data_IF_939560919310
#
_entry.id   IF_939560919310
#
_cell.length_a   1.000
_cell.length_b   1.000
_cell.length_c   1.000
_cell.angle_alpha   90.00
_cell.angle_beta   90.00
_cell.angle_gamma   90.00
#
_symmetry.space_group_name_H-M   'P 1'
#
loop_
_entity.id
_entity.type
_entity.pdbx_description
1 polymer ?
#
# COMPACT_ATOMS: atom_id res chain seq x y z
N UNK A 1 27.22 -17.63 -12.51
CA UNK A 1 26.71 -16.16 -13.08
C UNK A 1 25.18 -16.31 -12.82
N UNK A 2 24.50 -16.38 -13.22
CA UNK A 2 22.90 -16.62 -13.89
C UNK A 2 22.31 -16.71 -12.41
N UNK A 3 22.75 -17.90 -11.12
CA UNK A 3 22.37 -18.22 -9.91
C UNK A 3 22.65 -16.61 -8.93
N UNK A 4 23.55 -16.14 -9.28
CA UNK A 4 23.61 -14.71 -8.25
C UNK A 4 22.63 -13.91 -8.39
N UNK A 5 22.71 -13.29 -10.42
CA UNK A 5 22.03 -12.29 -10.84
C UNK A 5 20.55 -12.60 -10.40
N UNK A 6 19.51 -14.12 -9.81
CA UNK A 6 18.34 -14.26 -9.96
C UNK A 6 18.16 -14.24 -7.56
N UNK A 7 19.51 -14.52 -7.50
CA UNK A 7 19.49 -13.87 -5.68
C UNK A 7 19.62 -12.75 -5.60
N UNK A 8 20.00 -11.79 -5.95
CA UNK A 8 19.62 -10.23 -6.32
C UNK A 8 18.68 -9.60 -7.14
N UNK A 9 17.76 -10.43 -8.04
CA UNK A 9 16.63 -9.79 -7.93
C UNK A 9 15.69 -10.34 -7.66
N UNK A 10 16.10 -11.45 -6.67
CA UNK A 10 14.71 -11.84 -5.42
C UNK A 10 14.62 -10.92 -4.33
N UNK A 11 16.04 -10.49 -4.08
CA UNK A 11 16.55 -9.81 -2.70
C UNK A 11 15.94 -8.72 -3.19
N UNK A 12 16.32 -7.63 -4.54
CA UNK A 12 15.95 -6.36 -4.43
C UNK A 12 14.42 -6.40 -4.26
N UNK A 13 13.61 -7.34 -4.81
CA UNK A 13 12.24 -7.57 -4.89
C UNK A 13 11.28 -7.90 -3.44
N UNK A 14 11.78 -7.96 -2.96
CA UNK A 14 11.56 -8.36 -1.37
C UNK A 14 11.72 -7.03 -0.17
N UNK A 15 13.49 -6.41 -0.56
CA UNK A 15 13.32 -5.16 -0.09
C UNK A 15 12.84 -4.00 -0.53
N UNK A 16 12.09 -3.52 -1.65
CA UNK A 16 10.99 -3.00 -2.60
C UNK A 16 9.83 -3.05 -1.58
N UNK A 17 9.41 -4.24 -1.58
CA UNK A 17 8.37 -4.44 -1.22
C UNK A 17 7.90 -4.35 0.43
N UNK A 18 9.26 -4.34 0.75
CA UNK A 18 9.13 -3.85 2.80
C UNK A 18 9.60 -2.59 2.58
N UNK A 19 10.04 -1.97 1.64
CA UNK A 19 10.04 -0.35 1.36
C UNK A 19 8.33 0.08 1.69
N UNK A 20 8.26 -0.53 0.91
CA UNK A 20 6.22 0.19 0.30
C UNK A 20 5.57 0.02 1.48
N UNK A 21 6.07 -1.46 2.36
CA UNK A 21 4.95 -1.65 3.49
C UNK A 21 5.40 -1.06 4.48
N UNK A 22 6.86 -0.52 5.11
CA UNK A 22 7.26 0.26 5.93
C UNK A 22 6.62 1.71 5.67
N UNK A 23 6.93 2.76 4.58
CA UNK A 23 6.31 3.80 4.38
C UNK A 23 4.83 3.75 4.55
N UNK A 24 4.38 2.65 3.79
CA UNK A 24 2.85 2.69 4.17
C UNK A 24 2.16 2.70 5.58
N UNK A 25 3.19 1.93 6.47
CA UNK A 25 2.65 1.80 8.27
C UNK A 25 2.93 3.52 8.47
N UNK A 26 4.31 4.39 8.10
CA UNK A 26 4.40 5.76 8.22
C UNK A 26 3.53 6.62 7.75
N UNK A 27 2.92 6.26 6.58
CA UNK A 27 1.56 7.17 6.19
C UNK A 27 0.47 7.35 7.04
N UNK A 28 0.02 5.78 7.33
CA UNK A 28 -1.03 5.49 8.33
C UNK A 28 -0.75 6.32 9.55
N UNK A 29 0.08 6.73 10.26
CA UNK A 29 0.23 7.53 11.41
C UNK A 29 -0.23 9.17 10.93
N UNK A 30 0.01 9.10 10.21
CA UNK A 30 -0.48 10.66 9.70
C UNK A 30 -2.53 10.91 9.87
N UNK A 31 -2.79 10.40 9.35
CA UNK A 31 -4.24 10.08 9.67
C UNK A 31 -4.43 10.19 11.50
N UNK A 32 -3.63 9.11 12.22
CA UNK A 32 -3.72 9.62 13.57
C UNK A 32 -3.50 11.07 13.85
N UNK A 33 -2.29 12.00 13.06
CA UNK A 33 -1.54 13.23 13.46
C UNK A 33 -2.80 13.88 13.60
N UNK A 34 -3.33 13.86 12.19
CA UNK A 34 -4.92 14.77 11.72
C UNK A 34 -5.92 14.73 12.55
N UNK A 35 -6.16 13.50 13.16
CA UNK A 35 -7.19 13.54 14.36
C UNK A 35 -7.18 13.92 15.55
N UNK A 36 -5.35 13.89 15.68
CA UNK A 36 -5.19 14.77 17.13
C UNK A 36 -5.33 15.88 16.74
N UNK A 37 -5.05 16.88 15.86
CA UNK A 37 -5.14 18.14 15.69
C UNK A 37 -5.78 18.62 15.88
N UNK A 38 -7.48 17.92 14.88
CA UNK A 38 -9.05 18.54 14.77
C UNK A 38 -9.04 18.56 15.90
N UNK A 39 -8.89 17.24 16.72
CA UNK A 39 -9.30 17.04 18.81
C UNK A 39 -8.89 18.25 19.20
N UNK A 40 -7.79 19.00 19.24
CA UNK A 40 -7.37 20.02 19.31
C UNK A 40 -7.63 21.62 19.59
N UNK A 41 -8.13 21.49 17.57
CA UNK A 41 -8.66 22.82 17.17
C UNK A 41 -10.78 22.96 17.89
N UNK A 42 -11.05 21.99 18.50
CA UNK A 42 -12.20 22.05 19.04
C UNK A 42 -12.54 22.09 20.38
N UNK A 43 -13.68 22.81 20.69
CA UNK A 43 -13.66 22.60 22.46
C UNK A 43 -14.33 21.64 22.82
N UNK A 44 -13.44 21.37 24.02
CA UNK A 44 -13.32 20.18 24.74
C UNK A 44 -14.65 19.09 24.86
N UNK A 45 -15.65 20.03 24.68
CA UNK A 45 -16.78 19.14 25.08
C UNK A 45 -17.14 18.67 23.51
N UNK A 46 -16.93 18.72 22.82
CA UNK A 46 -17.21 17.98 21.13
C UNK A 46 -16.16 17.17 20.62
N UNK A 47 -14.53 17.06 21.23
CA UNK A 47 -13.52 16.18 21.06
C UNK A 47 -13.85 15.10 20.70
N UNK A 48 -14.38 14.28 21.37
CA UNK A 48 -15.16 13.02 21.25
C UNK A 48 -16.09 13.09 20.07
N UNK A 49 -16.61 13.48 19.41
CA UNK A 49 -17.55 13.76 18.21
C UNK A 49 -16.86 13.56 17.35
N UNK A 50 -15.48 14.58 17.00
CA UNK A 50 -14.75 14.95 16.21
C UNK A 50 -13.82 13.36 16.09
N UNK A 51 -13.23 12.95 16.99
CA UNK A 51 -12.75 11.97 17.02
C UNK A 51 -13.18 10.41 16.53
N UNK A 52 -14.61 10.87 16.81
CA UNK A 52 -15.38 9.76 16.27
C UNK A 52 -15.46 9.49 14.72
N UNK A 53 -15.61 11.11 13.93
CA UNK A 53 -15.64 10.90 12.83
C UNK A 53 -14.40 10.75 11.70
N UNK A 54 -13.54 11.20 12.35
CA UNK A 54 -12.08 10.94 11.90
C UNK A 54 -12.11 9.48 11.75
N UNK A 55 -12.13 8.34 12.93
CA UNK A 55 -12.14 7.27 12.71
C UNK A 55 -12.91 6.43 11.85
N UNK A 56 -14.73 7.50 11.73
CA UNK A 56 -15.02 6.30 10.74
C UNK A 56 -15.32 7.12 9.28
N UNK A 57 -14.36 7.93 9.21
CA UNK A 57 -14.21 8.36 7.64
C UNK A 57 -13.01 7.83 7.38
N UNK A 58 -11.99 7.48 8.00
CA UNK A 58 -10.77 6.73 7.63
C UNK A 58 -11.31 5.41 7.65
N UNK A 59 -12.33 4.48 8.31
CA UNK A 59 -12.51 3.06 7.94
C UNK A 59 -13.14 3.02 7.29
N UNK A 60 -14.69 3.84 6.60
CA UNK A 60 -15.10 3.62 5.41
C UNK A 60 -14.49 4.12 3.89
N UNK A 61 -13.48 4.73 3.94
CA UNK A 61 -12.64 5.32 3.79
C UNK A 61 -11.52 3.78 2.40
N UNK A 62 -10.94 3.12 3.71
CA UNK A 62 -10.30 2.04 3.61
C UNK A 62 -10.65 1.34 2.73
N UNK A 63 -12.36 0.96 3.22
CA UNK A 63 -13.28 0.11 3.03
C UNK A 63 -13.95 0.18 1.44
N UNK A 64 -14.07 1.61 1.05
CA UNK A 64 -14.56 1.56 -0.40
C UNK A 64 -13.16 1.61 -1.59
N UNK A 65 -11.93 2.23 -0.57
CA UNK A 65 -10.69 2.12 -1.94
C UNK A 65 -10.57 0.19 -2.06
N UNK A 66 -10.77 -0.78 -1.02
CA UNK A 66 -10.79 -2.26 -1.26
C UNK A 66 -11.68 -2.44 -2.13
N UNK A 67 -12.71 -2.05 -2.24
CA UNK A 67 -13.95 -2.84 -3.34
C UNK A 67 -14.16 -2.15 -4.32
N UNK A 68 -13.82 -0.84 -4.79
CA UNK A 68 -13.83 -0.14 -6.01
C UNK A 68 -12.98 0.61 -6.29
N UNK A 69 -11.97 1.02 -5.23
CA UNK A 69 -11.11 2.42 -5.15
C UNK A 69 -9.74 1.76 -5.94
N UNK A 70 -9.10 0.53 -5.92
CA UNK A 70 -8.06 -0.24 -6.48
C UNK A 70 -8.33 -0.80 -8.05
N UNK A 71 -10.05 -0.53 -8.23
CA UNK A 71 -9.97 -1.17 -9.59
C UNK A 71 -10.02 0.20 -10.43
N UNK A 72 -10.73 1.83 -10.21
CA UNK A 72 -10.66 2.24 -10.53
C UNK A 72 -9.07 3.22 -10.74
N UNK A 73 -8.26 3.00 -9.73
CA UNK A 73 -6.88 3.38 -9.73
C UNK A 73 -5.75 2.76 -11.15
N UNK A 74 -5.78 1.62 -11.20
CA UNK A 74 -4.79 0.89 -10.93
C UNK A 74 -5.39 -1.12 -11.98
N UNK A 75 -7.20 -0.94 -12.45
CA UNK A 75 -7.92 -2.09 -12.93
C UNK A 75 -7.54 -3.25 -12.36
N UNK A 76 -7.51 -3.24 -10.93
CA UNK A 76 -7.37 -4.47 -10.27
C UNK A 76 -8.46 -5.35 -9.90
N UNK A 77 -9.79 -4.94 -10.57
CA UNK A 77 -10.99 -5.81 -10.64
C UNK A 77 -11.42 -5.66 -9.30
N UNK A 78 -13.12 -5.52 -9.27
CA UNK A 78 -13.62 -5.51 -7.71
C UNK A 78 -12.78 -6.38 -6.82
N UNK A 79 -13.29 -6.02 -5.91
CA UNK A 79 -12.57 -6.73 -4.31
C UNK A 79 -10.68 -7.61 -4.30
N UNK A 80 -10.76 -6.80 -5.41
CA UNK A 80 -9.04 -7.22 -5.26
C UNK A 80 -8.74 -8.17 -6.09
N UNK A 81 -9.67 -8.96 -6.97
CA UNK A 81 -9.70 -10.14 -7.32
C UNK A 81 -8.11 -10.62 -8.33
N UNK A 82 -7.59 -9.44 -8.83
CA UNK A 82 -6.54 -9.53 -9.47
C UNK A 82 -5.42 -9.50 -8.81
N UNK A 83 -5.03 -9.14 -7.55
CA UNK A 83 -3.79 -8.45 -6.48
C UNK A 83 -3.47 -9.74 -5.39
N UNK A 84 -4.10 -10.67 -6.08
CA UNK A 84 -3.37 -11.83 -5.02
C UNK A 84 -1.81 -12.41 -5.73
N UNK A 85 -2.48 -12.36 -7.52
CA UNK A 85 -1.13 -13.10 -8.12
C UNK A 85 -1.40 -14.55 -8.41
N UNK A 86 -1.48 -14.83 -9.49
CA UNK A 86 -1.21 -16.55 -9.65
C UNK A 86 -0.21 -17.35 -8.77
N UNK A 87 -0.04 -18.93 -9.19
CA UNK A 87 1.40 -19.50 -8.89
C UNK A 87 2.40 -19.41 -9.53
N UNK A 88 2.31 -18.11 -9.92
CA UNK A 88 3.87 -17.85 -11.03
C UNK A 88 4.03 -16.19 -10.54
N UNK A 89 3.64 -15.50 -9.49
CA UNK A 89 4.16 -14.43 -8.86
C UNK A 89 5.46 -14.11 -8.76
N UNK A 90 6.47 -15.37 -8.34
CA UNK A 90 7.64 -15.25 -7.87
C UNK A 90 8.57 -15.29 -9.73
N UNK A 91 8.22 -16.29 -10.86
CA UNK A 91 8.57 -16.34 -11.82
C UNK A 91 8.22 -15.22 -12.65
N UNK A 92 7.14 -14.31 -12.28
CA UNK A 92 6.62 -13.17 -12.97
C UNK A 92 7.03 -11.79 -12.46
N UNK A 93 7.60 -11.81 -11.46
CA UNK A 93 8.48 -10.78 -10.44
C UNK A 93 9.79 -11.32 -10.80
N UNK A 94 10.70 -12.50 -11.16
CA UNK A 94 11.80 -12.71 -11.66
C UNK A 94 11.77 -12.36 -13.32
N UNK A 95 10.78 -12.28 -13.67
CA UNK A 95 10.93 -11.66 -15.33
C UNK A 95 10.91 -10.46 -15.28
N UNK A 96 9.88 -9.53 -14.87
CA UNK A 96 10.01 -8.34 -13.74
C UNK A 96 11.24 -7.31 -14.28
N UNK A 97 11.64 -8.15 -13.10
CA UNK A 97 13.02 -7.91 -12.35
C UNK A 97 14.23 -8.06 -13.64
N UNK A 98 14.50 -9.30 -14.43
CA UNK A 98 15.30 -8.81 -15.27
C UNK A 98 15.03 -8.35 -16.76
N UNK A 99 14.00 -7.75 -16.78
CA UNK A 99 13.65 -6.64 -17.58
C UNK A 99 13.81 -5.17 -17.24
N UNK A 100 13.34 -5.07 -15.84
CA UNK A 100 13.96 -3.55 -15.52
C UNK A 100 15.17 -3.71 -15.27
N UNK A 101 16.14 -4.69 -14.89
CA UNK A 101 17.00 -4.41 -14.96
C UNK A 101 17.70 -3.48 -13.65
N UNK A 102 18.99 -3.17 -13.69
CA UNK A 102 19.54 -2.06 -12.25
C UNK A 102 19.14 -0.56 -12.57
N UNK A 103 18.26 -0.13 -13.38
CA UNK A 103 18.36 0.91 -14.25
C UNK A 103 17.27 2.26 -13.67
N UNK A 104 16.67 1.80 -12.15
CA UNK A 104 16.19 1.80 -11.13
C UNK A 104 14.27 2.03 -11.48
N UNK A 105 13.60 0.63 -12.19
CA UNK A 105 12.63 0.24 -12.23
C UNK A 105 12.05 -0.64 -11.21
N UNK A 106 11.58 0.09 -9.96
CA UNK A 106 11.18 -1.29 -8.88
C UNK A 106 10.01 -2.16 -8.76
N UNK A 107 10.61 -3.04 -9.24
CA UNK A 107 9.64 -4.24 -8.92
C UNK A 107 9.27 -4.80 -7.57
N UNK A 108 7.84 -4.88 -6.85
CA UNK A 108 7.49 -4.92 -6.01
C UNK A 108 6.10 -5.63 -6.17
N UNK A 109 5.32 -6.18 -4.74
CA UNK A 109 4.77 -6.90 -4.92
C UNK A 109 3.25 -5.93 -4.71
N UNK A 110 2.21 -6.30 -6.29
CA UNK A 110 1.01 -5.22 -6.08
C UNK A 110 0.30 -5.80 -5.00
N UNK A 111 0.19 -6.43 -3.76
CA UNK A 111 -0.18 -6.16 -2.73
C UNK A 111 0.19 -5.25 -1.44
N UNK A 112 1.74 -4.82 -1.70
CA UNK A 112 2.20 -3.82 -1.18
C UNK A 112 1.95 -2.74 -1.80
N UNK A 113 1.68 -2.51 -3.31
CA UNK A 113 1.15 -1.42 -3.49
C UNK A 113 -0.08 -0.81 -3.14
N UNK A 114 -0.64 -1.99 -3.35
CA UNK A 114 -2.21 -1.59 -2.30
C UNK A 114 -2.57 -0.95 -1.02
N UNK A 115 -1.55 -2.21 -0.24
CA UNK A 115 -1.44 -1.07 1.07
C UNK A 115 -0.88 0.05 1.29
N UNK A 116 0.06 0.15 0.23
CA UNK A 116 0.72 1.94 0.27
C UNK A 116 -0.23 2.49 -0.07
N UNK A 117 -1.72 2.43 -1.19
CA UNK A 117 -2.28 3.19 -1.50
C UNK A 117 -3.81 3.55 -0.56
N UNK A 118 -4.42 2.17 -0.13
CA UNK A 118 -5.20 1.86 0.81
C UNK A 118 -5.11 3.15 2.10
N UNK A 119 -3.63 3.36 2.42
CA UNK A 119 -3.36 4.46 4.08
C UNK A 119 -3.19 6.32 2.78
N UNK A 120 -3.31 6.48 1.91
CA UNK A 120 -3.52 7.40 1.53
C UNK A 120 -4.89 8.17 1.23
N UNK A 121 -6.01 7.27 1.90
CA UNK A 121 -7.40 7.64 1.65
C UNK A 121 -7.38 8.97 2.36
#
# INVERSE_FOLDING_TARGET
MENVTNQIFELQYALDTFYFLVMGALVMWMAAGFSMLEAGLVRAKNTTEILTKNVLLFAIACTAYMVIGYDIMYGGGIFLEGIAGGDTLTADALAASAEAGFDGGSVYSTASDFFFQVVFV
#
